data_IF_315148877335
#
_entry.id   IF_315148877335
#
_cell.length_a   1.000
_cell.length_b   1.000
_cell.length_c   1.000
_cell.angle_alpha   90.00
_cell.angle_beta   90.00
_cell.angle_gamma   90.00
#
_symmetry.space_group_name_H-M   'P 1'
#
loop_
_entity.id
_entity.type
_entity.pdbx_description
1 polymer ?
#
# COMPACT_ATOMS: atom_id res chain seq x y z
N UNK A 1 45.20 -5.84 -18.16
CA UNK A 1 43.87 -6.83 -18.41
C UNK A 1 44.15 -7.73 -16.99
N UNK A 2 43.43 -7.00 -16.11
CA UNK A 2 42.82 -8.15 -14.65
C UNK A 2 41.38 -8.71 -14.87
N UNK A 3 41.80 -9.17 -15.71
CA UNK A 3 40.43 -10.53 -15.51
C UNK A 3 40.21 -10.69 -14.46
N UNK A 4 39.64 -9.98 -13.11
CA UNK A 4 39.24 -10.93 -11.80
C UNK A 4 38.35 -12.15 -11.91
N UNK A 5 38.82 -13.39 -11.99
CA UNK A 5 37.51 -14.27 -11.80
C UNK A 5 36.86 -14.41 -10.92
N UNK A 6 35.72 -14.16 -10.95
CA UNK A 6 34.70 -13.70 -9.46
C UNK A 6 34.56 -15.77 -9.13
N UNK A 7 35.18 -15.39 -8.20
CA UNK A 7 34.97 -16.59 -7.35
C UNK A 7 33.51 -16.95 -6.93
N UNK A 8 32.90 -18.35 -6.73
CA UNK A 8 31.30 -18.94 -6.65
C UNK A 8 30.82 -18.45 -5.84
N UNK A 9 31.88 -18.37 -4.60
CA UNK A 9 31.01 -17.94 -3.17
C UNK A 9 30.79 -16.70 -2.97
N UNK A 10 31.37 -16.07 -3.81
CA UNK A 10 30.63 -14.24 -3.85
C UNK A 10 29.49 -14.32 -4.51
N UNK A 11 28.91 -14.76 -5.30
CA UNK A 11 27.61 -15.02 -6.09
C UNK A 11 26.72 -15.73 -5.17
N UNK A 12 27.28 -16.81 -4.19
CA UNK A 12 26.57 -17.45 -3.00
C UNK A 12 26.26 -16.71 -2.24
N UNK A 13 27.56 -15.73 -1.72
CA UNK A 13 26.83 -14.52 0.07
C UNK A 13 25.90 -13.85 -0.97
N UNK A 14 25.90 -12.93 -2.07
CA UNK A 14 25.23 -12.14 -2.76
C UNK A 14 23.66 -12.29 -2.63
N UNK A 15 23.22 -13.56 -3.08
CA UNK A 15 22.15 -14.26 -3.24
C UNK A 15 21.44 -14.56 -1.78
N UNK A 16 22.54 -14.83 -0.55
CA UNK A 16 22.25 -15.10 0.52
C UNK A 16 21.50 -13.92 1.48
N UNK A 17 22.36 -12.57 0.83
CA UNK A 17 22.33 -11.50 1.36
C UNK A 17 20.54 -10.55 0.78
N UNK A 18 20.75 -10.52 -0.81
CA UNK A 18 19.19 -10.13 -1.09
C UNK A 18 18.40 -11.05 -0.88
N UNK A 19 18.31 -12.51 -0.38
CA UNK A 19 17.36 -13.67 0.35
C UNK A 19 16.66 -12.74 1.97
N UNK A 20 17.71 -12.26 2.35
CA UNK A 20 17.55 -12.12 3.83
C UNK A 20 16.93 -10.49 4.07
N UNK A 21 17.44 -9.69 2.72
CA UNK A 21 16.89 -8.09 2.42
C UNK A 21 15.69 -7.82 2.56
N UNK A 22 14.88 -8.98 2.04
CA UNK A 22 13.76 -9.40 1.52
C UNK A 22 12.53 -9.47 2.04
N UNK A 23 13.37 -10.32 3.09
CA UNK A 23 12.28 -10.95 4.38
C UNK A 23 12.41 -9.99 5.82
N UNK A 24 12.90 -8.68 5.42
CA UNK A 24 13.04 -7.11 6.59
C UNK A 24 12.19 -6.47 5.47
N UNK A 25 11.18 -6.45 4.68
CA UNK A 25 10.68 -5.48 3.89
C UNK A 25 8.95 -5.88 4.53
N UNK A 26 8.45 -4.92 6.04
CA UNK A 26 7.26 -4.73 6.08
C UNK A 26 6.65 -3.73 5.21
N UNK A 27 5.46 -3.88 4.72
CA UNK A 27 4.72 -3.36 3.46
C UNK A 27 3.27 -3.25 4.37
N UNK A 28 3.16 -1.62 4.21
CA UNK A 28 2.33 -0.97 5.26
C UNK A 28 1.47 -1.10 4.65
N UNK A 29 -0.18 -1.20 5.03
CA UNK A 29 -1.07 -1.55 4.86
C UNK A 29 -1.78 0.06 5.59
N UNK A 30 -2.06 0.61 4.76
CA UNK A 30 -2.89 2.18 4.60
C UNK A 30 -4.36 2.38 4.27
N UNK A 31 -5.29 2.64 5.06
CA UNK A 31 -6.33 3.11 4.67
C UNK A 31 -6.59 4.01 4.04
N UNK A 32 -7.70 4.12 3.30
CA UNK A 32 -7.38 5.68 2.36
C UNK A 32 -9.11 5.77 2.18
N UNK A 33 -9.66 6.76 3.43
CA UNK A 33 -11.13 7.53 3.36
C UNK A 33 -11.95 7.33 1.49
N UNK A 34 -12.76 7.17 1.19
CA UNK A 34 -13.48 7.82 0.41
C UNK A 34 -14.54 9.00 0.37
N UNK A 35 -14.46 9.73 -0.37
CA UNK A 35 -15.12 11.21 -0.39
C UNK A 35 -16.76 11.02 -0.99
N UNK A 36 -17.58 11.59 -0.73
CA UNK A 36 -18.82 11.99 -1.13
C UNK A 36 -18.69 12.67 -2.44
N UNK A 37 -19.43 11.93 -3.53
CA UNK A 37 -19.20 12.51 -4.69
C UNK A 37 -20.33 13.91 -5.20
N UNK A 38 -20.58 14.63 -4.06
CA UNK A 38 -21.19 15.88 -4.54
C UNK A 38 -20.65 16.71 -5.24
N UNK A 39 -19.90 17.03 -5.23
CA UNK A 39 -18.44 17.85 -6.07
C UNK A 39 -18.13 17.48 -7.38
N UNK A 40 -18.15 16.01 -7.93
CA UNK A 40 -17.68 15.45 -8.72
C UNK A 40 -19.05 14.56 -9.80
N UNK A 41 -20.31 14.41 -9.14
CA UNK A 41 -21.33 14.32 -9.68
C UNK A 41 -21.72 14.54 -11.07
N UNK A 42 -21.69 15.84 -11.73
CA UNK A 42 -21.67 15.80 -13.04
C UNK A 42 -20.65 15.12 -14.17
N UNK A 43 -19.12 14.65 -13.31
CA UNK A 43 -18.16 13.73 -14.18
C UNK A 43 -18.47 12.72 -14.03
N UNK A 44 -19.14 11.99 -12.90
CA UNK A 44 -19.14 10.38 -12.45
C UNK A 44 -20.65 10.14 -12.88
N UNK A 45 -20.83 8.88 -13.66
CA UNK A 45 -21.66 8.48 -14.25
C UNK A 45 -22.44 8.04 -12.81
N UNK A 46 -23.60 8.33 -13.24
CA UNK A 46 -25.14 8.05 -12.08
C UNK A 46 -24.73 6.45 -11.47
N UNK A 47 -24.77 6.62 -10.38
CA UNK A 47 -24.85 5.49 -9.24
C UNK A 47 -23.41 5.34 -8.36
N UNK A 48 -22.97 6.33 -8.63
CA UNK A 48 -21.30 6.43 -7.33
C UNK A 48 -21.29 7.05 -6.34
N UNK A 49 -21.95 6.51 -5.12
CA UNK A 49 -21.80 7.43 -4.23
C UNK A 49 -20.39 8.38 -3.24
N UNK A 50 -19.52 7.14 -3.52
CA UNK A 50 -18.25 7.63 -2.99
C UNK A 50 -16.89 7.56 -3.96
N UNK A 51 -16.00 8.26 -3.60
CA UNK A 51 -14.67 8.54 -4.63
C UNK A 51 -13.59 8.38 -4.39
N UNK A 52 -12.30 7.54 -4.79
CA UNK A 52 -11.50 7.85 -3.93
C UNK A 52 -10.23 8.51 -5.51
N UNK A 53 -9.26 9.06 -5.26
CA UNK A 53 -8.87 9.37 -6.01
C UNK A 53 -7.50 8.33 -6.58
N UNK A 54 -7.07 8.14 -7.73
CA UNK A 54 -6.29 7.28 -8.22
C UNK A 54 -4.73 7.65 -7.59
N UNK A 55 -4.66 8.90 -7.62
CA UNK A 55 -3.39 9.30 -7.35
C UNK A 55 -3.37 9.54 -6.09
N UNK A 56 -3.83 9.32 -4.94
CA UNK A 56 -3.60 8.64 -3.72
C UNK A 56 -3.49 7.15 -3.34
N UNK A 57 -4.01 6.18 -4.41
CA UNK A 57 -3.89 4.94 -3.95
C UNK A 57 -2.02 4.86 -4.90
N UNK A 58 -1.97 5.59 -6.17
CA UNK A 58 -0.56 5.88 -6.67
C UNK A 58 0.60 5.96 -5.90
N UNK A 59 0.17 7.03 -4.89
CA UNK A 59 1.34 7.25 -4.03
C UNK A 59 1.67 6.62 -3.17
N UNK A 60 0.87 5.83 -2.41
CA UNK A 60 0.54 4.76 -1.39
C UNK A 60 1.98 3.33 -2.51
N UNK A 61 1.28 2.79 -3.01
CA UNK A 61 1.69 1.69 -4.33
C UNK A 61 3.53 2.53 -4.56
N UNK A 62 3.48 3.61 -4.78
CA UNK A 62 4.81 3.87 -5.23
C UNK A 62 6.24 3.99 -4.09
N UNK A 63 5.09 4.11 -2.89
CA UNK A 63 6.42 3.87 -1.99
C UNK A 63 6.22 2.36 -1.19
N UNK A 64 5.81 1.07 -2.19
CA UNK A 64 5.68 0.01 -1.42
C UNK A 64 4.92 -0.24 -0.30
N UNK A 65 4.06 0.06 -0.08
CA UNK A 65 2.61 -0.25 0.51
C UNK A 65 1.06 -0.40 -0.27
N UNK A 66 0.24 -1.49 1.03
CA UNK A 66 -0.86 -1.89 0.40
C UNK A 66 -2.07 -0.73 0.37
N UNK A 67 -2.87 -0.66 -0.38
CA UNK A 67 -4.33 0.36 0.00
C UNK A 67 -5.03 -0.56 0.36
N UNK A 68 -5.94 -0.13 1.18
CA UNK A 68 -7.17 -0.90 1.51
C UNK A 68 -8.28 0.63 1.57
N UNK A 69 -9.79 0.84 0.50
CA UNK A 69 -10.43 1.52 0.39
C UNK A 69 -11.28 1.47 1.45
N UNK A 70 -11.70 2.39 2.57
CA UNK A 70 -12.74 2.80 3.42
C UNK A 70 -13.97 3.41 2.86
N UNK A 71 -14.90 2.89 2.76
CA UNK A 71 -16.49 3.12 2.26
C UNK A 71 -17.15 3.94 3.48
N UNK A 72 -17.57 5.13 3.26
CA UNK A 72 -18.65 6.35 3.91
C UNK A 72 -19.88 5.29 4.28
N UNK A 73 -20.62 5.95 5.38
CA UNK A 73 -21.72 5.28 5.21
C UNK A 73 -21.92 3.81 5.91
N UNK A 74 -20.93 2.93 6.15
CA UNK A 74 -20.70 1.54 7.27
C UNK A 74 -20.92 2.15 8.73
N UNK A 75 -21.54 0.62 9.39
CA UNK A 75 -21.42 0.47 10.60
C UNK A 75 -20.12 0.63 11.80
N UNK A 76 -20.51 1.35 12.90
CA UNK A 76 -19.07 0.97 13.53
C UNK A 76 -18.20 -0.10 13.73
N UNK A 77 -18.44 -1.36 13.73
CA UNK A 77 -18.12 -2.43 13.80
C UNK A 77 -17.00 -2.57 12.55
N UNK A 78 -18.11 -1.92 11.42
CA UNK A 78 -16.70 -2.32 10.16
C UNK A 78 -15.08 -0.87 10.18
N UNK A 79 -15.34 0.27 10.80
CA UNK A 79 -14.68 1.19 10.89
C UNK A 79 -13.51 0.59 12.26
N UNK A 80 -13.98 -0.50 13.16
CA UNK A 80 -13.02 -1.10 14.06
C UNK A 80 -12.25 -2.06 13.29
N UNK A 81 -12.81 -2.89 12.58
CA UNK A 81 -12.38 -4.21 12.28
C UNK A 81 -11.26 -3.19 11.17
N UNK A 82 -11.47 -2.40 10.05
CA UNK A 82 -10.65 -1.84 9.17
C UNK A 82 -9.64 -1.04 10.09
N UNK A 83 -9.96 -0.48 11.33
CA UNK A 83 -8.88 0.36 11.73
C UNK A 83 -7.58 -0.63 12.70
N UNK A 84 -8.29 -1.85 12.76
CA UNK A 84 -7.04 -3.13 13.45
C UNK A 84 -6.69 -3.49 12.36
N UNK A 85 -6.71 -3.59 11.09
CA UNK A 85 -6.50 -4.52 10.16
C UNK A 85 -5.19 -3.53 9.18
N UNK A 86 -5.11 -2.10 10.06
CA UNK A 86 -4.34 -1.09 9.04
C UNK A 86 -3.25 -0.54 9.65
N UNK A 87 -1.80 -0.60 9.65
CA UNK A 87 -1.13 -0.03 10.36
C UNK A 87 -0.76 1.53 10.20
N UNK A 88 -1.55 2.46 9.68
CA UNK A 88 -1.66 3.44 9.35
C UNK A 88 -2.77 4.17 10.82
N UNK A 89 -3.58 3.50 10.82
CA UNK A 89 -4.99 4.13 11.92
C UNK A 89 -4.80 4.42 13.40
N UNK A 90 -3.21 3.36 13.96
CA UNK A 90 -3.53 3.50 15.20
C UNK A 90 -2.72 4.47 15.74
N UNK A 91 -3.41 5.38 15.88
CA UNK A 91 -2.64 6.21 17.46
C UNK A 91 -2.75 5.65 18.35
N UNK A 92 -1.83 5.15 19.08
CA UNK A 92 -1.96 4.80 20.48
C UNK A 92 -1.90 6.31 20.92
#
# INVERSE_FOLDING_TARGET
>A
MVCKRISPYFLLLFIYLMKVAAGLMETPVIGILSQETYSVRDYLNEGYDSFIAASYVKFVESAGGRVIPIWIGQNDTYYKTVVNKTNGSSTK
#
